data_IF_890225250436
#
_entry.id   IF_890225250436
#
_cell.length_a   1.000
_cell.length_b   1.000
_cell.length_c   1.000
_cell.angle_alpha   90.00
_cell.angle_beta   90.00
_cell.angle_gamma   90.00
#
_symmetry.space_group_name_H-M   'P 1'
#
loop_
_entity.id
_entity.type
_entity.pdbx_description
1 polymer ?
#
# COMPACT_ATOMS: atom_id res chain seq x y z
N UNK A 1 -18.90 -1.87 14.10
CA UNK A 1 -18.50 -2.61 15.00
C UNK A 1 -17.64 -4.01 14.53
N UNK A 2 -16.70 -3.38 13.98
CA UNK A 2 -15.37 -4.06 13.34
C UNK A 2 -14.60 -5.00 14.05
N UNK A 3 -14.50 -6.21 13.36
CA UNK A 3 -13.89 -7.53 14.18
C UNK A 3 -12.64 -7.70 14.13
N UNK A 4 -11.71 -7.70 15.14
CA UNK A 4 -10.20 -8.03 15.37
C UNK A 4 -10.05 -9.65 14.75
N UNK A 5 -9.09 -9.75 13.63
CA UNK A 5 -8.68 -10.96 13.05
C UNK A 5 -7.91 -11.28 14.21
N UNK A 6 -7.59 -11.97 14.75
CA UNK A 6 -6.39 -12.84 14.86
C UNK A 6 -6.55 -13.68 13.91
N UNK A 7 -5.37 -13.83 12.91
CA UNK A 7 -5.01 -14.67 12.25
C UNK A 7 -3.79 -15.78 12.28
N UNK A 8 -3.67 -16.66 11.45
CA UNK A 8 -2.26 -17.63 12.31
C UNK A 8 -1.28 -17.32 10.88
N UNK A 9 -0.06 -17.56 11.33
CA UNK A 9 1.03 -17.15 10.48
C UNK A 9 1.61 -18.30 9.48
N UNK A 10 1.16 -17.61 8.33
CA UNK A 10 1.75 -18.56 7.27
C UNK A 10 0.81 -18.83 6.21
N UNK A 11 -0.61 -18.33 6.36
CA UNK A 11 -1.16 -18.18 4.57
C UNK A 11 -1.42 -16.75 4.26
N UNK A 12 -0.71 -16.92 3.06
CA UNK A 12 -0.78 -15.53 2.07
C UNK A 12 -2.01 -15.01 1.72
N UNK A 13 -3.15 -14.34 2.45
CA UNK A 13 -4.44 -13.97 1.92
C UNK A 13 -4.71 -13.27 0.46
N UNK A 14 -5.22 -13.84 -0.29
CA UNK A 14 -5.42 -13.53 -1.51
C UNK A 14 -6.19 -12.05 -1.71
N UNK A 15 -5.45 -10.94 -2.19
CA UNK A 15 -5.90 -9.52 -1.98
C UNK A 15 -7.23 -9.92 -2.61
N UNK A 16 -8.35 -9.67 -1.14
CA UNK A 16 -9.87 -9.63 -1.69
C UNK A 16 -10.40 -8.34 -1.29
N UNK A 17 -10.86 -7.52 -2.41
CA UNK A 17 -12.07 -6.60 -2.40
C UNK A 17 -11.93 -5.54 -1.46
N UNK A 18 -11.00 -4.73 -2.16
CA UNK A 18 -10.73 -3.23 -1.28
C UNK A 18 -9.65 -3.31 -0.26
N UNK A 19 -8.55 -3.39 -0.31
CA UNK A 19 -7.80 -2.92 0.74
C UNK A 19 -7.05 -2.09 0.80
N UNK A 20 -7.96 -1.36 1.97
CA UNK A 20 -7.60 -0.08 2.87
C UNK A 20 -6.28 -0.12 3.54
N UNK A 21 -4.87 0.54 2.90
CA UNK A 21 -4.17 0.76 3.83
C UNK A 21 -4.13 1.58 5.04
N UNK A 22 -4.30 1.21 5.97
CA UNK A 22 -4.92 2.48 7.25
C UNK A 22 -3.44 3.61 7.13
N UNK A 23 -3.74 4.85 6.86
CA UNK A 23 -2.77 5.40 7.48
C UNK A 23 -3.44 6.78 7.82
N UNK A 24 -3.03 7.58 9.21
CA UNK A 24 -3.42 7.92 10.09
C UNK A 24 -2.21 9.23 9.93
N UNK A 25 -2.23 10.25 8.49
CA UNK A 25 -2.07 11.27 8.23
C UNK A 25 -2.68 11.62 6.71
N UNK A 26 -3.21 10.72 5.60
CA UNK A 26 -3.43 10.64 4.65
C UNK A 26 -4.08 9.09 4.21
N UNK A 27 -4.69 9.61 3.13
CA UNK A 27 -5.28 8.37 2.49
C UNK A 27 -4.78 7.36 1.05
N UNK A 28 -4.15 6.39 1.60
CA UNK A 28 -4.12 5.80 -0.18
C UNK A 28 -4.99 4.50 -0.22
N UNK A 29 -6.27 4.72 -1.03
CA UNK A 29 -7.26 3.57 -1.20
C UNK A 29 -7.43 2.73 -2.90
N UNK A 30 -7.44 1.79 -2.85
CA UNK A 30 -6.86 1.35 -4.01
C UNK A 30 -8.27 -0.25 -4.13
N UNK A 31 -8.94 -0.50 -5.10
CA UNK A 31 -10.08 -1.07 -5.60
C UNK A 31 -9.64 -1.89 -6.53
N UNK A 32 -9.56 -3.40 -7.17
CA UNK A 32 -9.29 -4.17 -7.56
C UNK A 32 -10.86 -4.77 -7.92
N UNK A 33 -10.51 -4.90 -9.47
CA UNK A 33 -11.70 -5.43 -10.52
C UNK A 33 -11.41 -7.22 -10.16
N UNK A 34 -12.69 -7.66 -10.71
CA UNK A 34 -12.72 -8.99 -10.71
C UNK A 34 -11.64 -9.81 -11.68
N UNK A 35 -11.40 -9.03 -12.88
CA UNK A 35 -9.65 -9.34 -13.59
C UNK A 35 -8.72 -8.84 -13.19
N UNK A 36 -8.10 -8.58 -12.11
CA UNK A 36 -7.28 -8.42 -11.73
C UNK A 36 -7.14 -6.61 -11.54
N UNK A 37 -7.51 -5.97 -12.35
CA UNK A 37 -7.24 -4.32 -12.77
C UNK A 37 -7.19 -3.83 -11.19
N UNK A 38 -6.25 -2.99 -11.42
CA UNK A 38 -6.15 -1.81 -9.66
C UNK A 38 -6.53 -0.86 -10.29
N UNK A 39 -7.33 0.35 -9.67
CA UNK A 39 -7.52 1.74 -9.78
C UNK A 39 -7.00 2.44 -8.33
N UNK A 40 -7.08 3.77 -8.57
CA UNK A 40 -6.94 4.33 -7.71
C UNK A 40 -8.32 4.92 -7.43
N UNK A 41 -8.55 4.68 -6.23
CA UNK A 41 -10.05 5.42 -5.80
C UNK A 41 -9.97 6.41 -5.08
N UNK A 42 -8.55 6.93 -4.37
CA UNK A 42 -7.81 8.07 -3.50
C UNK A 42 -6.48 7.97 -3.30
N UNK A 43 -5.85 9.18 -3.45
CA UNK A 43 -4.38 8.78 -3.22
C UNK A 43 -4.12 10.56 -2.55
N UNK A 44 -3.63 10.98 -0.93
CA UNK A 44 -3.46 11.81 -0.52
C UNK A 44 -1.83 11.78 -1.16
N UNK A 45 -1.02 13.28 -1.00
CA UNK A 45 -0.03 13.24 -1.45
C UNK A 45 0.58 13.11 -0.26
N UNK A 46 1.18 12.62 0.92
CA UNK A 46 1.55 12.42 2.24
C UNK A 46 0.67 10.93 2.89
N UNK A 47 1.25 9.61 2.80
CA UNK A 47 1.01 8.70 3.42
C UNK A 47 1.66 7.42 4.70
N UNK A 48 1.23 7.15 5.61
CA UNK A 48 2.05 5.96 6.24
C UNK A 48 1.49 5.07 5.29
N UNK A 49 2.79 4.00 6.04
CA UNK A 49 2.62 2.49 4.65
C UNK A 49 3.29 2.02 5.99
N UNK A 50 2.45 0.75 6.18
CA UNK A 50 3.51 -0.40 7.36
C UNK A 50 4.52 -0.21 6.32
N UNK A 51 5.56 -1.05 7.24
CA UNK A 51 6.73 -1.60 7.10
C UNK A 51 6.44 -3.07 6.47
N UNK A 52 5.51 -4.04 6.91
CA UNK A 52 5.44 -4.91 6.28
C UNK A 52 4.81 -4.93 4.78
N UNK A 53 4.28 -3.76 5.01
CA UNK A 53 3.92 -4.26 3.42
C UNK A 53 5.24 -3.93 1.99
N UNK A 54 5.76 -3.02 2.69
CA UNK A 54 6.89 -2.87 2.05
C UNK A 54 7.82 -3.91 2.04
N UNK A 55 7.96 -4.29 3.07
CA UNK A 55 9.04 -5.73 3.27
C UNK A 55 8.27 -7.14 2.33
N UNK A 56 6.69 -7.10 1.62
CA UNK A 56 5.85 -7.65 0.81
C UNK A 56 6.50 -7.14 -0.20
N UNK A 57 6.24 -5.96 -0.26
CA UNK A 57 7.03 -6.04 -1.68
C UNK A 57 8.36 -5.88 -1.95
N UNK A 58 9.69 -6.20 -1.43
CA UNK A 58 10.85 -6.37 -1.79
C UNK A 58 10.68 -7.60 -1.81
N UNK A 59 9.96 -8.55 -0.78
CA UNK A 59 10.04 -9.90 -1.44
C UNK A 59 9.43 -10.05 -2.64
N UNK A 60 8.79 -9.39 -3.84
CA UNK A 60 8.14 -9.85 -4.76
C UNK A 60 6.46 -10.39 -4.78
N UNK A 61 6.37 -10.33 -3.72
CA UNK A 61 4.44 -10.41 -3.41
C UNK A 61 3.86 -9.89 -3.80
N UNK A 62 3.93 -8.41 -4.09
CA UNK A 62 3.38 -7.03 -4.51
C UNK A 62 2.11 -7.46 -5.95
N UNK A 63 1.59 -6.92 -6.05
CA UNK A 63 0.58 -6.75 -7.28
C UNK A 63 1.65 -5.96 -8.51
N UNK A 64 1.64 -6.59 -9.61
CA UNK A 64 2.11 -6.40 -10.71
C UNK A 64 2.01 -5.20 -10.94
N UNK A 65 0.96 -4.74 -10.73
CA UNK A 65 0.88 -2.74 -11.09
C UNK A 65 1.70 -1.74 -9.55
N UNK A 66 2.06 -2.43 -8.51
CA UNK A 66 2.96 -1.83 -7.75
C UNK A 66 4.33 -2.26 -7.51
N UNK A 67 5.27 -1.47 -7.34
CA UNK A 67 6.56 -1.38 -7.79
C UNK A 67 7.15 -0.73 -6.69
N UNK A 68 8.08 -1.53 -5.76
CA UNK A 68 9.07 -1.09 -4.95
C UNK A 68 10.64 -0.37 -5.51
N UNK A 69 11.23 0.28 -5.78
CA UNK A 69 12.61 0.20 -5.75
C UNK A 69 13.22 1.92 -5.50
N UNK A 70 14.45 1.51 -5.00
CA UNK A 70 14.81 2.63 -4.39
C UNK A 70 14.30 4.00 -3.51
N UNK A 71 13.39 3.07 -2.65
CA UNK A 71 13.02 3.81 -1.81
C UNK A 71 11.60 4.74 -2.62
N UNK A 72 11.04 4.11 -3.85
CA UNK A 72 10.46 4.58 -4.89
C UNK A 72 9.32 4.04 -4.83
N UNK A 73 8.10 4.00 -4.15
CA UNK A 73 6.58 3.24 -4.23
C UNK A 73 5.72 3.89 -5.53
N UNK A 74 5.73 2.94 -6.82
CA UNK A 74 5.10 3.22 -8.07
C UNK A 74 3.90 2.62 -8.16
N UNK A 75 2.72 3.13 -8.35
CA UNK A 75 1.82 2.38 -8.48
C UNK A 75 0.91 2.95 -9.65
N UNK A 76 1.20 1.42 -10.76
CA UNK A 76 0.57 2.06 -12.01
C UNK A 76 -0.70 1.86 -12.18
N UNK A 77 -1.74 2.45 -11.61
CA UNK A 77 -3.24 1.39 -12.07
C UNK A 77 -3.64 2.21 -13.23
N UNK A 78 -5.27 1.34 -13.82
CA UNK A 78 -5.76 1.36 -14.81
C UNK A 78 -6.10 3.18 -15.19
N UNK A 79 -6.52 3.94 -13.69
CA UNK A 79 -7.10 5.11 -14.23
C UNK A 79 -6.17 6.19 -13.96
N UNK A 80 -4.95 6.32 -13.61
CA UNK A 80 -3.76 7.21 -12.91
C UNK A 80 -2.44 6.46 -12.49
N UNK A 81 -1.27 7.13 -12.78
CA UNK A 81 0.06 6.45 -12.09
C UNK A 81 -0.01 7.32 -10.62
N UNK A 82 0.29 6.90 -9.80
CA UNK A 82 0.42 7.34 -8.38
C UNK A 82 2.36 6.96 -8.32
N UNK A 83 3.26 7.84 -7.44
CA UNK A 83 4.65 7.93 -6.96
C UNK A 83 4.63 8.53 -5.56
N UNK A 84 5.02 7.38 -4.75
CA UNK A 84 5.56 8.19 -3.57
C UNK A 84 6.99 7.76 -3.53
N UNK A 85 7.80 8.83 -2.87
CA UNK A 85 9.07 8.52 -2.24
C UNK A 85 9.23 8.28 -0.46
N UNK A 86 9.74 7.16 -0.40
CA UNK A 86 9.82 6.61 1.23
C UNK A 86 11.01 8.12 1.80
N UNK A 87 10.09 8.73 2.65
CA UNK A 87 11.10 9.83 3.66
C UNK A 87 11.53 9.64 4.73
N UNK A 88 10.79 8.92 5.74
CA UNK A 88 10.97 8.55 6.88
C UNK A 88 10.29 7.56 7.41
N UNK A 89 10.91 6.83 8.19
CA UNK A 89 10.83 5.77 9.52
C UNK A 89 10.77 6.26 10.41
N UNK A 90 9.20 5.97 11.34
CA UNK A 90 8.70 6.90 12.59
C UNK A 90 7.68 6.40 13.00
N UNK A 91 7.35 6.91 14.75
CA UNK A 91 5.99 6.30 15.15
C UNK A 91 4.75 6.67 14.59
N UNK A 92 3.58 5.73 14.53
CA UNK A 92 3.49 5.33 15.91
C UNK A 92 4.29 3.97 15.01
N UNK A 93 4.81 3.03 15.73
CA UNK A 93 5.74 1.77 15.77
C UNK A 93 5.47 0.83 14.24
N UNK A 94 6.15 0.60 12.89
CA UNK A 94 6.77 -0.10 11.94
C UNK A 94 5.79 0.35 10.98
N UNK A 95 5.80 1.82 10.86
CA UNK A 95 5.19 2.95 9.74
C UNK A 95 6.71 3.43 8.90
N UNK A 96 6.05 3.80 7.80
CA UNK A 96 7.53 4.75 6.79
C UNK A 96 6.29 5.66 6.37
N UNK A 97 7.09 6.76 6.62
CA UNK A 97 6.06 7.81 5.72
C UNK A 97 6.19 8.11 4.54
N UNK A 98 5.52 7.99 3.50
CA UNK A 98 5.82 7.79 2.21
C UNK A 98 5.15 9.70 1.34
N UNK A 99 6.00 10.46 0.64
CA UNK A 99 5.11 11.68 -0.03
C UNK A 99 5.32 11.35 -1.53
N UNK A 100 4.60 12.69 -2.25
CA UNK A 100 4.67 12.78 -3.60
C UNK A 100 6.19 13.25 -3.77
N UNK A 101 6.77 12.71 -5.34
CA UNK A 101 8.01 13.73 -5.29
C UNK A 101 7.42 15.38 -5.84
N UNK A 102 8.71 16.17 -5.38
CA UNK A 102 8.59 17.57 -5.68
C UNK A 102 9.14 17.44 -7.10
#
# INVERSE_FOLDING_TARGET
MSAFLRDRPGEAKPWGETTSLLSFTGDLTLSKAADGTLTVVRADPRILIAAEVLEELADGNGHPSVTLADDVLTIDAANQRVIYRITDYGMPANVYLAEWPD
#
